data_IF_179979091094
#
_entry.id   IF_179979091094
#
_cell.length_a   1.000
_cell.length_b   1.000
_cell.length_c   1.000
_cell.angle_alpha   90.00
_cell.angle_beta   90.00
_cell.angle_gamma   90.00
#
_symmetry.space_group_name_H-M   'P 1'
#
loop_
_entity.id
_entity.type
_entity.pdbx_description
1 polymer ?
#
# COMPACT_ATOMS: atom_id res chain seq x y z
N UNK A 1 13.07 -2.94 -12.45
CA UNK A 1 13.53 -1.97 -11.53
C UNK A 1 13.57 -2.31 -9.98
N UNK A 2 13.82 -3.36 -10.14
CA UNK A 2 14.36 -3.97 -8.64
C UNK A 2 15.56 -4.12 -8.46
N UNK A 3 16.36 -3.41 -8.48
CA UNK A 3 17.59 -3.73 -7.74
C UNK A 3 18.14 -2.05 -8.00
N UNK A 4 18.86 -1.80 -6.22
CA UNK A 4 20.16 -0.69 -6.39
C UNK A 4 20.00 -1.01 -4.51
N UNK A 5 20.78 -1.90 -5.05
CA UNK A 5 22.20 -2.19 -3.40
C UNK A 5 22.83 -0.43 -2.92
N UNK A 6 22.93 -0.32 -2.63
CA UNK A 6 23.80 0.83 -2.52
C UNK A 6 23.49 1.77 -0.38
N UNK A 7 24.60 1.45 -0.06
CA UNK A 7 25.04 1.07 1.76
C UNK A 7 24.75 2.49 2.30
N UNK A 8 24.05 2.82 3.02
CA UNK A 8 23.78 4.58 3.84
C UNK A 8 22.56 4.23 4.77
N UNK A 9 23.02 4.56 6.26
CA UNK A 9 22.29 4.70 7.13
C UNK A 9 20.87 5.79 6.70
N UNK A 10 19.95 5.39 5.86
CA UNK A 10 18.93 6.65 5.34
C UNK A 10 18.32 5.64 6.04
N UNK A 11 17.29 5.96 6.87
CA UNK A 11 15.74 5.62 7.14
C UNK A 11 15.07 4.87 5.83
N UNK A 12 15.58 3.43 5.81
CA UNK A 12 14.63 2.74 5.03
C UNK A 12 13.63 2.58 4.44
N UNK A 13 13.27 3.17 2.94
CA UNK A 13 12.23 2.93 2.70
C UNK A 13 11.82 1.28 2.46
N UNK A 14 10.59 1.05 3.69
CA UNK A 14 10.77 -0.13 3.10
C UNK A 14 9.18 -0.21 2.32
N UNK A 15 9.43 -0.88 1.08
CA UNK A 15 8.66 -1.27 0.05
C UNK A 15 7.74 -2.90 0.02
N UNK A 16 6.91 -2.69 0.93
CA UNK A 16 6.60 -4.51 0.51
C UNK A 16 5.29 -4.37 -0.73
N UNK A 17 5.36 -5.04 -1.64
CA UNK A 17 4.92 -5.45 -3.01
C UNK A 17 4.08 -6.92 -2.94
N UNK A 18 2.82 -7.14 -2.81
CA UNK A 18 2.47 -8.40 -3.09
C UNK A 18 1.34 -8.14 -3.94
N UNK A 19 0.40 -9.52 -4.50
CA UNK A 19 -0.55 -9.56 -5.56
C UNK A 19 -1.42 -10.20 -5.06
N UNK A 20 -2.89 -9.54 -5.05
CA UNK A 20 -3.71 -9.82 -4.67
C UNK A 20 -4.89 -9.89 -6.35
N UNK A 21 -4.71 -11.45 -6.36
CA UNK A 21 -6.47 -11.65 -7.06
C UNK A 21 -7.71 -12.37 -6.24
N UNK A 22 -8.40 -12.09 -6.59
CA UNK A 22 -9.61 -11.82 -5.59
C UNK A 22 -10.84 -11.53 -7.07
N UNK A 23 -11.91 -12.55 -7.11
CA UNK A 23 -12.95 -11.73 -8.02
C UNK A 23 -13.40 -11.17 -7.45
N UNK A 24 -14.18 -9.63 -7.98
CA UNK A 24 -14.59 -8.56 -7.81
C UNK A 24 -13.79 -7.53 -7.10
N UNK A 25 -13.82 -6.38 -7.97
CA UNK A 25 -13.46 -5.35 -7.03
C UNK A 25 -13.74 -5.04 -5.53
N UNK A 26 -15.32 -5.67 -5.45
CA UNK A 26 -15.63 -5.32 -4.23
C UNK A 26 -14.72 -6.14 -2.73
N UNK A 27 -14.38 -7.30 -2.68
CA UNK A 27 -13.37 -7.58 -1.75
C UNK A 27 -12.30 -6.84 -1.10
N UNK A 28 -11.41 -6.30 -2.61
CA UNK A 28 -9.94 -6.46 -2.19
C UNK A 28 -10.07 -4.07 -1.58
N UNK A 29 -11.39 -3.65 -2.19
CA UNK A 29 -11.03 -2.43 -1.99
C UNK A 29 -12.19 -2.23 -0.44
N UNK A 30 -12.58 -3.54 0.37
CA UNK A 30 -12.70 -3.53 1.87
C UNK A 30 -12.06 -3.26 2.97
N UNK A 31 -10.69 -3.84 2.58
CA UNK A 31 -9.13 -3.69 2.99
C UNK A 31 -8.69 -2.64 3.59
N UNK A 32 -9.10 -1.02 3.62
CA UNK A 32 -8.80 -0.01 3.94
C UNK A 32 -9.19 -0.45 5.96
N UNK A 33 -10.42 -0.63 5.87
CA UNK A 33 -11.15 -1.02 6.92
C UNK A 33 -10.99 -2.37 7.71
N UNK A 34 -10.59 -3.12 7.06
CA UNK A 34 -10.43 -4.67 7.96
C UNK A 34 -8.89 -4.60 8.92
N UNK A 35 -9.01 -4.79 10.16
CA UNK A 35 -8.09 -4.68 11.45
C UNK A 35 -6.83 -5.44 10.74
N UNK A 36 -7.08 -6.75 10.07
CA UNK A 36 -6.16 -7.74 9.55
C UNK A 36 -5.59 -7.30 8.99
N UNK A 37 -5.77 -6.41 7.97
CA UNK A 37 -5.14 -5.85 6.53
C UNK A 37 -4.63 -5.04 7.26
N UNK A 38 -4.74 -3.66 8.00
CA UNK A 38 -3.94 -3.09 8.78
C UNK A 38 -2.87 -3.45 9.94
N UNK A 39 -3.02 -4.83 10.42
CA UNK A 39 -2.14 -5.53 11.18
C UNK A 39 -1.10 -5.63 10.13
N UNK A 40 -1.36 -6.20 8.78
CA UNK A 40 -1.02 -6.88 7.45
C UNK A 40 0.44 -5.43 7.29
N UNK A 41 -0.14 -4.50 7.31
CA UNK A 41 0.33 -3.20 6.90
C UNK A 41 1.58 -3.54 7.39
N UNK A 42 1.27 -3.58 8.46
CA UNK A 42 2.64 -3.11 9.82
C UNK A 42 3.42 -3.82 9.82
N UNK A 43 3.88 -5.57 9.91
CA UNK A 43 3.99 -5.98 9.49
C UNK A 43 4.84 -6.75 8.54
N UNK A 44 3.97 -6.96 7.36
CA UNK A 44 4.99 -7.05 6.15
C UNK A 44 6.13 -6.76 5.65
N UNK A 45 7.03 -7.99 5.30
CA UNK A 45 8.49 -7.23 4.55
C UNK A 45 8.07 -8.27 3.30
N UNK A 46 9.13 -7.77 2.42
CA UNK A 46 9.08 -8.16 1.13
C UNK A 46 9.44 -9.95 1.70
N UNK A 47 10.57 -9.82 2.36
CA UNK A 47 11.04 -11.32 2.66
C UNK A 47 9.71 -12.46 2.50
N UNK A 48 8.89 -11.87 3.69
CA UNK A 48 8.02 -12.47 3.66
C UNK A 48 6.94 -12.75 2.51
N UNK A 49 6.71 -11.99 1.79
CA UNK A 49 6.06 -11.74 0.38
C UNK A 49 6.75 -13.14 -0.67
N UNK A 50 7.48 -13.29 -0.71
CA UNK A 50 8.34 -14.06 -1.41
C UNK A 50 8.58 -15.42 -1.21
N UNK A 51 8.47 -15.41 0.24
CA UNK A 51 8.04 -16.73 1.16
C UNK A 51 6.38 -17.19 -0.23
N UNK A 52 5.58 -16.52 -0.70
CA UNK A 52 4.53 -16.96 -0.78
C UNK A 52 4.68 -17.58 -2.69
N UNK A 53 5.56 -17.59 -2.72
CA UNK A 53 5.67 -18.06 -4.46
C UNK A 53 4.63 -19.46 -4.75
N UNK A 54 3.78 -19.24 -5.93
CA UNK A 54 4.25 -18.34 -7.09
C UNK A 54 3.40 -17.00 -6.98
N UNK A 55 2.43 -17.46 -6.11
CA UNK A 55 0.78 -15.86 -6.55
C UNK A 55 1.70 -14.79 -5.32
N UNK A 56 2.46 -14.66 -4.35
CA UNK A 56 2.72 -13.74 -3.77
C UNK A 56 1.66 -12.97 -2.63
N UNK A 57 0.95 -14.12 -1.99
CA UNK A 57 -0.18 -13.64 -1.53
C UNK A 57 0.11 -14.03 0.10
N UNK A 58 -0.05 -12.86 1.19
CA UNK A 58 0.16 -13.68 2.88
C UNK A 58 -0.90 -14.28 3.38
N UNK A 59 -2.01 -14.53 2.44
CA UNK A 59 -3.20 -15.39 3.14
C UNK A 59 -3.05 -16.70 2.14
N UNK A 60 -2.97 -17.58 3.23
CA UNK A 60 -2.84 -19.06 2.82
C UNK A 60 -4.34 -19.75 2.32
N UNK A 61 -5.43 -19.04 2.85
CA UNK A 61 -6.56 -20.03 1.90
C UNK A 61 -6.82 -19.00 0.50
N UNK A 62 -6.37 -17.30 0.54
CA UNK A 62 -6.93 -16.84 -0.73
C UNK A 62 -5.54 -17.02 -1.96
N UNK A 63 -4.31 -17.60 -1.94
CA UNK A 63 -3.68 -17.79 -1.94
C UNK A 63 -3.71 -19.29 -2.65
N UNK A 64 -4.16 -20.49 -2.01
CA UNK A 64 -4.81 -21.60 -2.49
C UNK A 64 -6.33 -21.47 -3.50
N UNK A 65 -7.15 -20.41 -3.28
CA UNK A 65 -7.97 -19.83 -4.61
C UNK A 65 -7.52 -19.52 -5.49
N UNK A 66 -6.34 -18.89 -5.22
CA UNK A 66 -5.87 -18.00 -6.73
C UNK A 66 -5.29 -18.74 -7.39
N UNK A 67 -4.47 -19.61 -6.90
CA UNK A 67 -3.95 -21.14 -7.43
C UNK A 67 -4.75 -22.31 -8.38
N UNK A 68 -6.27 -22.31 -7.74
CA UNK A 68 -6.70 -23.13 -8.39
C UNK A 68 -7.88 -22.14 -9.19
N UNK A 69 -7.64 -21.65 -9.42
CA UNK A 69 -8.43 -20.23 -10.45
C UNK A 69 -7.54 -20.42 -11.64
N UNK A 70 -6.18 -20.22 -11.32
CA UNK A 70 -5.20 -20.03 -12.26
C UNK A 70 -4.65 -21.35 -12.93
N UNK A 71 -5.02 -22.34 -12.11
CA UNK A 71 -4.98 -23.45 -12.87
C UNK A 71 -6.13 -24.21 -14.12
N UNK A 72 -7.50 -23.95 -13.27
CA UNK A 72 -9.10 -23.79 -13.91
C UNK A 72 -8.92 -23.12 -15.36
N UNK A 73 -8.48 -21.59 -15.05
CA UNK A 73 -8.11 -20.94 -17.07
C UNK A 73 -7.24 -21.32 -17.42
N UNK A 74 -6.35 -21.83 -16.85
CA UNK A 74 -5.18 -22.23 -17.81
C UNK A 74 -5.76 -23.39 -18.36
N UNK A 75 -6.21 -24.28 -17.80
CA UNK A 75 -6.65 -25.54 -18.53
C UNK A 75 -8.18 -25.38 -19.91
N UNK A 76 -9.02 -24.16 -19.55
CA UNK A 76 -9.50 -23.75 -20.37
C UNK A 76 -8.85 -22.54 -21.22
N UNK A 77 -7.30 -22.50 -21.52
CA UNK A 77 -6.81 -21.38 -22.19
C UNK A 77 -7.17 -20.25 -22.28
N UNK A 78 -7.77 -19.57 -21.08
CA UNK A 78 -7.66 -18.49 -20.63
C UNK A 78 -6.81 -17.62 -19.73
N UNK A 79 -7.19 -16.62 -19.51
CA UNK A 79 -6.05 -15.80 -19.10
C UNK A 79 -6.79 -14.49 -17.85
N UNK A 80 -6.57 -14.30 -16.81
CA UNK A 80 -7.06 -13.02 -15.58
C UNK A 80 -6.46 -12.05 -15.08
N UNK A 81 -6.76 -11.17 -15.23
CA UNK A 81 -5.62 -10.03 -14.72
C UNK A 81 -6.06 -9.78 -12.92
N UNK A 82 -4.87 -9.13 -12.36
CA UNK A 82 -4.98 -9.20 -10.97
C UNK A 82 -5.05 -7.84 -10.22
N UNK A 83 -5.26 -7.84 -9.12
CA UNK A 83 -4.31 -6.31 -8.25
C UNK A 83 -3.48 -6.53 -7.41
N UNK A 84 -2.44 -5.85 -7.77
CA UNK A 84 -0.88 -5.66 -6.92
C UNK A 84 -1.26 -4.25 -6.16
N UNK A 85 -0.86 -4.86 -4.67
CA UNK A 85 -0.90 -3.67 -3.04
C UNK A 85 0.39 -3.50 -2.92
N UNK A 86 0.71 -1.85 -3.23
CA UNK A 86 1.94 -1.44 -2.79
C UNK A 86 2.04 -0.88 -1.29
N UNK A 87 2.94 -0.75 -0.41
CA UNK A 87 2.67 -0.31 0.99
C UNK A 87 4.07 0.00 1.09
N UNK A 88 4.69 1.57 1.36
CA UNK A 88 5.21 2.10 1.35
C UNK A 88 5.53 2.50 3.01
N UNK A 89 6.47 2.68 3.50
CA UNK A 89 6.82 2.73 5.14
C UNK A 89 7.66 3.73 5.22
N UNK A 90 7.86 4.62 6.33
CA UNK A 90 8.99 5.40 6.96
C UNK A 90 8.95 6.88 5.72
N UNK A 91 8.51 6.91 4.94
CA UNK A 91 8.14 8.28 4.21
C UNK A 91 8.16 9.56 4.95
N UNK A 92 9.32 10.07 4.24
CA UNK A 92 9.34 11.43 5.02
C UNK A 92 8.09 12.12 4.78
N UNK A 93 7.47 13.01 5.45
CA UNK A 93 6.92 14.13 5.21
C UNK A 93 6.68 14.87 4.54
N UNK A 94 5.88 15.57 4.11
CA UNK A 94 6.03 16.46 2.86
C UNK A 94 6.76 16.59 1.47
N UNK A 95 6.99 14.99 1.10
CA UNK A 95 7.04 14.82 -0.40
C UNK A 95 6.00 14.70 -1.03
N UNK A 96 6.28 15.08 -2.63
CA UNK A 96 5.37 15.95 -3.79
C UNK A 96 5.44 17.56 -4.00
N UNK A 97 4.87 17.87 -4.96
CA UNK A 97 4.83 19.47 -4.96
C UNK A 97 3.56 19.73 -5.16
N UNK A 98 2.94 20.64 -4.70
CA UNK A 98 1.42 21.08 -4.71
C UNK A 98 1.32 22.17 -6.29
N UNK A 99 0.67 21.46 -7.05
CA UNK A 99 -0.60 21.36 -7.66
C UNK A 99 -0.73 20.44 -8.60
N UNK A 100 -0.18 20.23 -9.46
CA UNK A 100 0.15 19.74 -10.97
C UNK A 100 1.20 18.30 -10.69
N UNK A 101 1.88 18.30 -9.91
CA UNK A 101 3.13 16.84 -8.96
C UNK A 101 3.28 17.01 -8.04
N UNK A 102 1.84 16.46 -7.73
CA UNK A 102 1.33 15.80 -6.12
C UNK A 102 2.02 14.81 -6.27
N UNK A 103 2.52 13.86 -5.16
CA UNK A 103 3.12 12.42 -5.18
C UNK A 103 2.68 11.46 -5.65
N UNK A 104 0.97 11.37 -5.30
CA UNK A 104 -0.11 10.47 -6.19
C UNK A 104 -0.54 10.63 -7.64
N UNK A 105 -0.04 11.30 -8.06
CA UNK A 105 -0.17 11.80 -9.62
C UNK A 105 0.86 11.49 -10.18
N UNK A 106 2.39 11.87 -9.48
CA UNK A 106 3.61 11.16 -10.09
C UNK A 106 3.35 9.57 -9.94
N UNK A 107 3.05 9.08 -9.06
CA UNK A 107 2.63 7.35 -8.75
C UNK A 107 1.94 7.17 -9.54
N UNK A 108 0.73 7.79 -10.14
CA UNK A 108 -0.19 7.18 -10.68
C UNK A 108 0.40 6.90 -12.09
N UNK A 109 1.11 8.03 -12.69
CA UNK A 109 2.06 8.15 -13.62
C UNK A 109 2.91 7.17 -14.11
N UNK A 110 3.85 7.37 -12.82
CA UNK A 110 4.61 5.76 -13.44
C UNK A 110 4.03 4.28 -12.99
N UNK A 111 3.00 4.36 -12.34
CA UNK A 111 2.44 2.75 -12.36
C UNK A 111 1.63 2.74 -13.51
N UNK A 112 0.86 3.13 -13.87
CA UNK A 112 0.26 3.54 -15.30
C UNK A 112 1.13 3.32 -16.71
N UNK A 113 2.33 3.61 -16.57
CA UNK A 113 3.54 3.11 -17.70
C UNK A 113 4.10 2.00 -17.57
N UNK A 114 3.40 1.17 -16.81
CA UNK A 114 3.87 -0.28 -17.04
C UNK A 114 2.56 -1.31 -17.73
N UNK A 115 3.39 -1.90 -18.38
CA UNK A 115 2.11 -2.88 -19.36
C UNK A 115 1.28 -3.54 -18.52
N UNK A 116 -0.10 -3.81 -19.28
CA UNK A 116 -1.31 -4.25 -18.30
C UNK A 116 -2.09 -3.40 -17.37
N UNK A 117 -1.73 -2.89 -16.89
CA UNK A 117 -2.02 -1.76 -16.07
C UNK A 117 -3.64 -0.99 -16.77
N UNK A 118 -4.36 -0.65 -15.65
CA UNK A 118 -5.86 -0.25 -16.10
C UNK A 118 -5.99 0.82 -15.28
N UNK A 119 -5.84 0.71 -13.91
CA UNK A 119 -6.04 1.55 -12.50
C UNK A 119 -4.86 1.99 -12.25
N UNK A 120 -5.68 2.84 -11.24
CA UNK A 120 -4.71 2.84 -10.09
C UNK A 120 -5.29 4.11 -8.58
N UNK A 121 -5.33 3.06 -7.97
CA UNK A 121 -5.93 3.90 -6.65
C UNK A 121 -5.01 3.83 -4.99
N UNK A 122 -5.00 4.64 -4.45
CA UNK A 122 -4.05 5.17 -3.48
C UNK A 122 -5.29 5.21 -2.00
N UNK A 123 -4.95 4.63 -0.80
CA UNK A 123 -5.64 4.69 0.40
C UNK A 123 -7.06 3.94 0.32
N UNK A 124 -7.92 4.91 0.58
CA UNK A 124 -9.46 3.81 0.47
C UNK A 124 -10.25 3.84 -1.47
N UNK A 125 -9.23 4.31 -2.18
CA UNK A 125 -8.85 4.45 -2.83
C UNK A 125 -10.14 4.58 -4.04
N UNK A 126 -11.46 3.37 -4.90
CA UNK A 126 -12.59 3.79 -5.47
C UNK A 126 -13.79 3.75 -4.83
N UNK A 127 -12.99 2.48 -3.79
CA UNK A 127 -14.57 2.51 -2.33
C UNK A 127 -14.62 3.84 -1.62
N UNK A 128 -13.59 4.81 -1.25
CA UNK A 128 -14.07 6.05 -1.13
C UNK A 128 -14.91 7.19 -1.58
N UNK A 129 -14.70 6.97 -2.67
CA UNK A 129 -16.09 7.65 -3.39
C UNK A 129 -17.37 7.18 -2.76
N UNK A 130 -17.77 6.06 -2.27
CA UNK A 130 -18.71 5.37 -1.37
C UNK A 130 -19.15 5.74 -0.47
N UNK A 131 -18.29 5.83 0.43
CA UNK A 131 -18.34 6.30 1.68
C UNK A 131 -18.55 7.68 2.14
N UNK A 132 -19.12 8.04 3.75
CA UNK A 132 -19.45 9.28 4.05
C UNK A 132 -18.06 10.08 4.29
N UNK A 133 -18.34 11.38 3.87
CA UNK A 133 -17.14 11.94 4.64
C UNK A 133 -16.73 12.10 5.85
N UNK A 134 -17.72 11.85 6.50
CA UNK A 134 -18.18 12.21 8.13
C UNK A 134 -17.05 10.46 9.02
N UNK A 135 -17.04 9.47 8.08
CA UNK A 135 -16.05 8.07 8.31
C UNK A 135 -15.21 7.88 7.66
N UNK A 136 -14.69 9.03 6.20
CA UNK A 136 -13.75 8.47 5.61
C UNK A 136 -12.39 9.73 5.93
N UNK A 137 -12.70 10.83 6.53
CA UNK A 137 -11.64 11.84 7.38
C UNK A 137 -11.13 10.92 8.19
N UNK A 138 -9.48 10.85 7.97
CA UNK A 138 -9.01 10.39 8.66
C UNK A 138 -8.98 11.58 10.48
N UNK A 139 -8.95 11.10 11.36
CA UNK A 139 -9.03 12.34 12.28
C UNK A 139 -7.69 12.25 13.15
N UNK A 140 -6.67 13.09 13.02
CA UNK A 140 -5.50 13.51 13.78
C UNK A 140 -5.39 13.51 15.41
N UNK A 141 -5.06 12.96 15.73
CA UNK A 141 -4.45 13.22 17.12
C UNK A 141 -2.90 12.77 17.99
N UNK A 142 -3.27 13.87 18.77
CA UNK A 142 -1.22 14.06 19.05
C UNK A 142 -0.82 12.88 19.37
N UNK A 143 0.69 12.98 18.90
CA UNK A 143 1.39 11.68 18.94
C UNK A 143 2.51 12.27 20.41
N UNK A 144 2.32 11.31 21.40
CA UNK A 144 1.97 11.10 22.68
C UNK A 144 4.49 11.32 22.36
N UNK A 145 4.93 10.56 21.63
CA UNK A 145 6.27 10.14 21.14
C UNK A 145 6.90 11.64 20.86
N UNK A 146 6.39 12.22 19.85
CA UNK A 146 6.52 13.36 19.64
C UNK A 146 6.66 14.64 20.45
N UNK A 147 5.69 14.74 21.71
CA UNK A 147 6.08 15.81 22.38
C UNK A 147 7.47 15.76 23.36
N UNK A 148 8.31 14.60 23.25
CA UNK A 148 9.55 14.80 24.32
C UNK A 148 10.60 14.55 23.53
N UNK A 149 10.42 14.87 21.86
CA UNK A 149 11.88 14.68 21.09
C UNK A 149 12.06 16.48 20.77
N UNK A 150 13.17 16.78 21.86
CA UNK A 150 14.14 18.25 22.04
C UNK A 150 14.81 18.04 20.35
N UNK A 151 14.71 19.34 19.67
CA UNK A 151 15.16 19.15 18.55
C UNK A 151 16.82 19.06 18.24
N UNK A 152 17.36 18.20 19.14
CA UNK A 152 18.89 17.81 18.56
C UNK A 152 19.16 16.68 17.33
N UNK A 153 18.82 16.58 16.29
CA UNK A 153 19.38 16.20 15.05
C UNK A 153 19.10 16.41 13.49
N UNK A 154 20.05 16.54 13.15
CA UNK A 154 19.99 16.79 11.56
C UNK A 154 18.97 15.71 10.84
N UNK A 155 17.34 16.29 10.42
CA UNK A 155 16.41 15.54 9.73
C UNK A 155 15.32 15.90 10.25
N UNK A 156 14.10 15.69 9.08
CA UNK A 156 12.71 16.32 9.44
C UNK A 156 11.97 15.46 10.63
N UNK A 157 11.98 16.43 11.33
CA UNK A 157 11.67 15.91 12.91
C UNK A 157 10.30 15.25 12.80
N UNK A 158 9.78 14.36 13.75
CA UNK A 158 9.03 13.20 13.70
C UNK A 158 7.56 14.37 14.18
N UNK A 159 6.26 14.22 12.98
CA UNK A 159 5.24 15.09 13.03
C UNK A 159 4.77 14.91 14.75
N UNK A 160 4.68 16.06 15.13
CA UNK A 160 3.63 16.02 15.91
C UNK A 160 2.23 15.48 15.92
N UNK A 161 1.47 15.02 15.27
CA UNK A 161 0.03 15.17 15.19
C UNK A 161 0.50 13.66 14.43
N UNK A 162 -0.42 12.24 14.31
CA UNK A 162 -0.61 11.13 13.90
C UNK A 162 -2.20 10.87 13.40
N UNK A 163 -2.76 9.92 12.40
CA UNK A 163 -3.72 9.56 12.09
C UNK A 163 -4.56 8.72 12.88
N UNK A 164 -5.33 8.49 13.07
CA UNK A 164 -5.73 6.93 13.67
C UNK A 164 -6.21 5.95 12.87
N UNK A 165 -6.90 6.37 11.75
CA UNK A 165 -7.05 5.43 10.50
C UNK A 165 -5.96 6.20 9.29
N UNK A 166 -5.53 5.35 8.09
CA UNK A 166 -5.12 5.20 7.35
C UNK A 166 -6.02 5.13 6.06
N UNK A 167 -7.30 6.21 5.71
CA UNK A 167 -7.76 6.06 4.76
C UNK A 167 -7.37 6.53 3.72
N UNK A 168 -6.48 8.06 3.61
CA UNK A 168 -5.47 8.88 2.56
C UNK A 168 -4.46 7.88 2.48
N UNK A 169 -4.22 7.15 2.77
CA UNK A 169 -2.96 6.32 2.55
C UNK A 169 -2.05 7.03 2.27
N UNK A 170 -1.55 8.02 2.96
CA UNK A 170 -0.06 8.44 3.70
C UNK A 170 0.13 10.07 3.12
N UNK A 171 -1.31 10.46 1.71
CA UNK A 171 -0.82 11.38 0.95
C UNK A 171 -1.60 12.65 1.62
#
# INVERSE_FOLDING_TARGET
MCNDGGAGRRRLLEVAIWVGYGVRLDDIDSLSSDPKFLELVDTLTRDKVDEFLPVRCPDATIMKRMEDMIAELRDQHDSIGGTVTCIIRGCPSGLGEPCFDKLEALLAHAIMSIPATKGFGIGSGFHGAEMRGSVHNDPFVSNPAAANATSAGVGIPASRLHTKTNHSGGI
#
